data_IF_131306660967
#
_entry.id   IF_131306660967
#
_cell.length_a   1.000
_cell.length_b   1.000
_cell.length_c   1.000
_cell.angle_alpha   90.00
_cell.angle_beta   90.00
_cell.angle_gamma   90.00
#
_symmetry.space_group_name_H-M   'P 1'
#
loop_
_entity.id
_entity.type
_entity.pdbx_description
1 polymer ?
#
# COMPACT_ATOMS: atom_id res chain seq x y z
N UNK A 1 25.46 8.93 27.29
CA UNK A 1 24.52 8.25 26.26
C UNK A 1 23.53 7.25 27.18
N UNK A 2 22.02 7.43 27.13
CA UNK A 2 21.06 6.69 27.57
C UNK A 2 21.14 5.46 26.56
N UNK A 3 20.98 4.17 27.20
CA UNK A 3 21.42 3.04 26.75
C UNK A 3 19.63 2.58 26.05
N UNK A 4 19.59 2.61 24.83
CA UNK A 4 18.48 2.43 24.06
C UNK A 4 17.73 1.26 24.79
N UNK A 5 16.22 1.25 24.69
CA UNK A 5 15.47 0.24 25.11
C UNK A 5 15.28 -0.94 24.01
N UNK A 6 14.88 -2.12 24.45
CA UNK A 6 14.83 -3.07 23.30
C UNK A 6 13.79 -2.80 22.38
N UNK A 7 12.60 -1.69 22.48
CA UNK A 7 11.70 -1.63 21.68
C UNK A 7 12.35 -0.61 20.69
N UNK A 8 12.89 0.33 21.11
CA UNK A 8 13.91 1.14 20.37
C UNK A 8 14.89 0.97 19.35
N UNK A 9 15.86 -0.21 20.18
CA UNK A 9 16.74 -1.15 19.14
C UNK A 9 16.03 -1.60 18.07
N UNK A 10 14.78 -2.40 18.24
CA UNK A 10 14.22 -2.86 17.31
C UNK A 10 13.30 -2.23 16.06
N UNK A 11 13.05 -0.72 16.32
CA UNK A 11 11.97 0.08 15.54
C UNK A 11 13.37 0.81 14.96
N UNK A 12 14.66 1.14 15.28
CA UNK A 12 15.95 1.44 14.62
C UNK A 12 16.70 0.42 13.34
N UNK A 13 16.46 -0.79 13.76
CA UNK A 13 16.98 -2.31 12.93
C UNK A 13 15.50 -2.20 12.06
N UNK A 14 14.42 -1.85 12.18
CA UNK A 14 13.62 -1.82 11.03
C UNK A 14 13.62 -0.72 10.31
N UNK A 15 13.79 0.45 10.64
CA UNK A 15 13.52 1.42 9.87
C UNK A 15 15.37 1.61 8.70
N UNK A 16 16.02 1.31 9.07
CA UNK A 16 17.75 0.65 8.16
C UNK A 16 16.73 -0.72 7.41
N UNK A 17 16.61 -1.71 7.94
CA UNK A 17 16.07 -2.97 7.03
C UNK A 17 14.85 -2.02 6.27
N UNK A 18 13.69 -1.31 6.19
CA UNK A 18 13.09 -0.43 5.36
C UNK A 18 13.21 0.26 4.36
N UNK A 19 14.66 0.58 4.77
CA UNK A 19 15.43 1.37 3.47
C UNK A 19 15.54 0.26 2.78
N UNK A 20 16.86 -0.30 3.44
CA UNK A 20 17.64 -0.76 2.49
C UNK A 20 17.10 -1.99 1.39
N UNK A 21 15.76 -3.14 1.86
CA UNK A 21 15.46 -3.75 1.63
C UNK A 21 14.11 -2.90 0.38
N UNK A 22 13.40 -1.95 0.38
CA UNK A 22 13.31 -1.29 -0.48
C UNK A 22 13.70 -0.89 -1.48
N UNK A 23 14.58 -0.28 -1.79
CA UNK A 23 15.45 0.35 -2.49
C UNK A 23 16.69 -0.72 -3.06
N UNK A 24 17.33 -1.77 -2.13
CA UNK A 24 17.89 -3.36 -3.03
C UNK A 24 17.22 -3.99 -3.50
N UNK A 25 16.05 -4.51 -2.65
CA UNK A 25 15.50 -6.08 -2.62
C UNK A 25 15.92 -6.93 -1.20
N UNK A 26 14.92 -7.17 -0.78
CA UNK A 26 14.98 -8.18 0.28
C UNK A 26 16.06 -9.30 0.46
N UNK A 27 16.25 -9.83 -0.52
CA UNK A 27 16.89 -11.42 -1.00
C UNK A 27 18.68 -9.87 -1.44
N UNK A 28 18.93 -9.37 -1.62
CA UNK A 28 20.12 -8.91 -2.02
C UNK A 28 20.56 -7.82 -0.76
N UNK A 29 20.29 -8.04 0.09
CA UNK A 29 20.46 -7.69 1.19
C UNK A 29 20.88 -8.30 2.42
N UNK A 30 22.21 -8.40 2.95
CA UNK A 30 22.56 -9.78 4.18
C UNK A 30 22.19 -8.92 5.82
N UNK A 31 21.96 -9.19 6.32
CA UNK A 31 21.97 -9.49 7.75
C UNK A 31 22.99 -8.43 8.20
N UNK A 32 24.23 -8.97 7.85
CA UNK A 32 25.53 -7.81 8.36
C UNK A 32 25.36 -6.68 7.60
N UNK A 33 24.96 -6.22 6.66
CA UNK A 33 24.77 -4.94 6.02
C UNK A 33 23.66 -4.34 6.37
N UNK A 34 22.27 -4.83 7.33
CA UNK A 34 21.82 -4.30 8.43
C UNK A 34 22.41 -4.08 9.59
N UNK A 35 23.15 -4.74 10.28
CA UNK A 35 24.10 -4.28 11.46
C UNK A 35 25.24 -3.19 10.92
N UNK A 36 25.42 -3.33 10.25
CA UNK A 36 26.67 -2.57 9.78
C UNK A 36 26.36 -0.97 9.47
N UNK A 37 24.60 -0.55 9.08
CA UNK A 37 24.06 0.54 8.74
C UNK A 37 23.10 0.93 10.32
N UNK A 38 22.66 0.11 10.71
CA UNK A 38 22.05 0.45 12.01
C UNK A 38 22.72 1.07 13.47
N UNK A 39 23.96 0.83 13.46
CA UNK A 39 25.00 1.35 14.21
C UNK A 39 24.63 0.38 15.91
N UNK A 40 23.45 -0.71 15.78
CA UNK A 40 23.34 -1.35 17.25
C UNK A 40 23.84 -2.66 16.96
N UNK A 41 24.59 -3.20 18.27
CA UNK A 41 25.37 -4.35 18.28
C UNK A 41 24.76 -5.54 17.55
N UNK A 42 25.19 -6.09 17.15
CA UNK A 42 24.91 -7.76 16.40
C UNK A 42 24.04 -8.86 17.35
N UNK A 43 24.35 -8.56 18.63
CA UNK A 43 23.73 -9.40 19.64
C UNK A 43 22.58 -8.92 19.82
N UNK A 44 22.26 -7.93 19.71
CA UNK A 44 20.88 -6.86 19.90
C UNK A 44 20.24 -6.99 18.61
N UNK A 45 20.81 -7.01 17.30
CA UNK A 45 19.96 -7.35 16.29
C UNK A 45 19.06 -8.54 16.48
N UNK A 46 20.03 -9.41 16.48
CA UNK A 46 19.37 -11.08 16.41
C UNK A 46 18.58 -11.80 17.72
N UNK A 47 18.73 -10.50 18.36
CA UNK A 47 17.47 -10.81 19.82
C UNK A 47 16.44 -10.44 19.47
N UNK A 48 16.49 -9.02 18.40
CA UNK A 48 14.84 -8.84 18.05
C UNK A 48 14.15 -9.23 16.70
N UNK A 49 15.56 -9.68 15.45
CA UNK A 49 14.96 -10.78 14.59
C UNK A 49 16.16 -11.62 14.56
N UNK A 50 15.92 -12.79 15.30
CA UNK A 50 16.69 -14.24 14.96
C UNK A 50 16.76 -14.75 13.56
N UNK A 51 16.06 -14.05 12.48
CA UNK A 51 16.29 -14.57 11.14
C UNK A 51 16.27 -13.78 10.20
N UNK A 52 16.60 -13.48 9.21
CA UNK A 52 16.30 -12.75 8.20
C UNK A 52 15.03 -12.47 7.52
N UNK A 53 14.49 -13.82 7.72
CA UNK A 53 12.93 -14.14 7.27
C UNK A 53 11.82 -13.46 7.92
N UNK A 54 12.52 -13.47 9.77
CA UNK A 54 12.05 -12.88 10.65
C UNK A 54 11.92 -11.05 10.23
N UNK A 55 12.88 -10.75 10.41
CA UNK A 55 13.08 -9.32 9.82
C UNK A 55 12.22 -8.82 8.28
N UNK A 56 12.18 -9.75 7.37
CA UNK A 56 11.69 -9.74 6.24
C UNK A 56 10.03 -9.44 6.49
N UNK A 57 9.62 -10.39 7.50
CA UNK A 57 8.33 -10.42 7.38
C UNK A 57 8.09 -8.94 8.50
N UNK A 58 8.70 -8.73 9.33
CA UNK A 58 8.41 -7.54 9.78
C UNK A 58 8.21 -6.18 8.93
N UNK A 59 9.14 -6.46 8.03
CA UNK A 59 9.39 -5.05 7.03
C UNK A 59 7.80 -5.13 6.19
N UNK A 60 7.76 -6.33 5.30
CA UNK A 60 6.19 -6.19 5.07
C UNK A 60 5.06 -5.77 5.80
N UNK A 61 5.16 -6.27 6.77
CA UNK A 61 3.70 -6.01 8.13
C UNK A 61 3.71 -4.41 8.56
N UNK A 62 4.98 -3.69 9.00
CA UNK A 62 5.57 -2.54 8.99
C UNK A 62 4.84 -1.48 7.71
N UNK A 63 5.41 -1.96 6.67
CA UNK A 63 5.00 -1.37 5.38
C UNK A 63 2.97 -1.38 4.85
N UNK A 64 2.60 -2.60 5.69
CA UNK A 64 1.20 -2.83 5.46
C UNK A 64 0.30 -1.72 5.96
N UNK A 65 0.61 -1.61 7.51
CA UNK A 65 0.60 -0.94 8.99
C UNK A 65 0.41 0.56 8.18
N UNK A 66 1.83 0.77 7.51
CA UNK A 66 1.62 2.23 7.44
C UNK A 66 1.17 2.83 6.29
N UNK A 67 0.85 2.13 4.73
CA UNK A 67 -0.02 1.82 4.04
C UNK A 67 -1.48 2.06 4.40
N UNK A 68 -2.03 1.67 5.27
CA UNK A 68 -3.38 1.51 5.47
C UNK A 68 -3.68 2.53 6.51
N UNK A 69 -2.84 3.26 7.59
CA UNK A 69 -2.85 4.61 8.16
C UNK A 69 -2.53 5.52 7.26
N UNK A 70 -1.74 5.85 6.32
CA UNK A 70 -1.81 7.18 5.42
C UNK A 70 -3.06 6.73 4.37
N UNK A 71 -3.70 5.63 4.21
CA UNK A 71 -4.47 5.73 3.16
C UNK A 71 -5.93 5.96 4.13
N UNK A 72 -6.12 5.60 5.01
CA UNK A 72 -6.98 5.59 6.28
C UNK A 72 -7.36 7.37 6.14
N UNK A 73 -5.71 7.99 6.80
CA UNK A 73 -6.02 9.06 7.09
C UNK A 73 -6.54 10.48 5.97
N UNK A 74 -5.89 9.56 4.27
CA UNK A 74 -6.32 10.71 3.33
C UNK A 74 -7.95 10.65 3.26
N UNK A 75 -8.54 9.24 3.58
CA UNK A 75 -9.85 8.75 3.29
C UNK A 75 -10.70 9.85 3.95
N UNK A 76 -10.32 10.01 5.66
CA UNK A 76 -10.94 10.86 6.46
C UNK A 76 -11.08 12.00 6.07
N UNK A 77 -10.47 12.74 4.90
CA UNK A 77 -10.36 14.08 4.38
C UNK A 77 -11.69 14.25 3.69
N UNK A 78 -12.51 13.52 3.25
CA UNK A 78 -13.48 13.33 2.23
C UNK A 78 -14.81 12.73 3.03
N UNK A 79 -15.92 13.50 2.45
CA UNK A 79 -17.07 12.99 3.49
C UNK A 79 -17.64 11.96 2.56
N UNK A 80 -17.56 11.79 1.60
CA UNK A 80 -18.46 10.63 0.70
C UNK A 80 -17.74 9.41 0.55
N UNK A 81 -17.93 8.25 0.17
CA UNK A 81 -17.39 7.02 0.16
C UNK A 81 -16.78 6.76 -0.88
N UNK A 82 -17.65 7.27 -1.94
CA UNK A 82 -16.67 7.31 -3.38
C UNK A 82 -15.74 8.23 -3.47
N UNK A 83 -15.27 9.63 -2.71
CA UNK A 83 -14.46 10.47 -2.54
C UNK A 83 -13.64 9.49 -1.31
N UNK A 84 -13.74 9.00 -0.45
CA UNK A 84 -12.40 7.90 -0.22
C UNK A 84 -11.70 6.97 -0.69
N UNK A 85 -12.87 6.18 -1.52
CA UNK A 85 -11.80 5.30 -2.66
C UNK A 85 -11.35 6.09 -3.51
N UNK A 86 -11.49 7.69 -3.85
CA UNK A 86 -10.49 8.36 -4.82
C UNK A 86 -9.44 8.81 -3.90
N UNK A 87 -9.67 9.18 -2.99
CA UNK A 87 -8.55 9.73 -1.89
C UNK A 87 -7.03 8.67 -1.98
N UNK A 88 -7.03 7.24 -2.29
CA UNK A 88 -6.28 6.04 -1.98
C UNK A 88 -5.58 6.36 -3.79
N UNK A 89 -6.75 6.81 -4.52
CA UNK A 89 -5.58 6.82 -6.10
C UNK A 89 -4.98 8.38 -6.22
N UNK A 90 -5.61 9.34 -5.39
CA UNK A 90 -5.00 10.52 -5.61
C UNK A 90 -3.24 10.60 -4.47
N UNK A 91 -3.29 10.02 -3.18
CA UNK A 91 -2.13 9.56 -2.59
C UNK A 91 -1.30 8.62 -3.54
N UNK A 92 -1.49 7.45 -4.40
CA UNK A 92 -1.27 6.74 -5.50
C UNK A 92 -0.11 7.76 -6.19
N UNK A 93 -0.77 8.79 -7.13
CA UNK A 93 -0.38 9.73 -7.96
C UNK A 93 0.86 10.40 -7.21
N UNK A 94 0.21 10.58 -5.93
CA UNK A 94 1.81 11.43 -5.58
C UNK A 94 2.97 10.52 -4.99
N UNK A 95 2.64 9.25 -4.08
CA UNK A 95 3.54 8.23 -4.81
C UNK A 95 4.40 8.04 -5.82
N UNK A 96 3.67 8.08 -6.67
CA UNK A 96 4.31 7.45 -8.03
C UNK A 96 5.28 8.47 -8.82
N UNK A 97 5.20 9.90 -8.37
CA UNK A 97 5.95 10.69 -9.15
C UNK A 97 7.37 11.13 -8.39
N UNK A 98 7.79 10.45 -7.26
CA UNK A 98 8.66 10.36 -6.21
C UNK A 98 9.97 9.97 -7.06
N UNK A 99 11.02 10.37 -7.04
CA UNK A 99 12.20 9.80 -7.26
C UNK A 99 13.16 8.83 -7.02
N UNK A 100 12.40 8.41 -5.67
CA UNK A 100 13.00 7.11 -4.94
C UNK A 100 12.08 6.09 -5.21
N UNK A 101 10.91 6.24 -5.80
CA UNK A 101 9.89 5.38 -6.14
C UNK A 101 10.14 3.68 -6.61
N UNK A 102 9.63 3.16 -6.19
CA UNK A 102 10.50 1.29 -6.36
C UNK A 102 9.11 0.35 -6.61
N UNK A 103 7.87 0.88 -6.90
CA UNK A 103 6.42 0.22 -6.75
C UNK A 103 6.01 -0.34 -5.67
N UNK A 104 5.43 -1.11 -5.51
CA UNK A 104 4.50 -2.09 -3.78
C UNK A 104 5.66 -2.85 -3.87
N UNK A 105 5.74 -2.71 -2.18
CA UNK A 105 6.26 -3.45 -2.04
C UNK A 105 5.71 -4.89 -1.30
N UNK A 106 4.47 -4.96 -1.77
CA UNK A 106 4.11 -6.59 -1.60
C UNK A 106 4.39 -7.08 -2.58
N UNK A 107 3.85 -6.54 -3.70
CA UNK A 107 4.40 -7.12 -5.26
C UNK A 107 5.92 -7.30 -5.50
N UNK A 108 6.63 -6.52 -4.77
CA UNK A 108 8.25 -6.57 -5.00
C UNK A 108 8.21 -8.27 -3.60
N UNK A 109 8.07 -8.21 -3.19
CA UNK A 109 7.85 -9.30 -1.98
C UNK A 109 7.46 -10.76 -2.66
N UNK A 110 6.26 -10.47 -3.28
CA UNK A 110 6.26 -11.51 -4.02
C UNK A 110 6.91 -12.13 -5.31
N UNK A 111 7.54 -11.25 -5.51
CA UNK A 111 8.63 -11.62 -6.86
C UNK A 111 9.66 -11.98 -6.08
N UNK A 112 10.22 -11.94 -5.09
CA UNK A 112 11.43 -12.29 -4.35
C UNK A 112 11.11 -13.35 -3.67
N UNK A 113 9.86 -13.72 -3.51
CA UNK A 113 9.71 -14.56 -2.61
C UNK A 113 8.30 -15.66 -3.16
N UNK A 114 8.41 -16.45 -3.88
CA UNK A 114 7.56 -16.96 -4.58
C UNK A 114 6.88 -18.41 -4.23
N UNK A 115 8.03 -18.64 -3.31
CA UNK A 115 6.86 -20.12 -2.31
C UNK A 115 6.24 -19.74 -1.61
N UNK A 116 5.30 -19.94 -1.68
CA UNK A 116 3.53 -19.81 -1.25
C UNK A 116 4.13 -19.87 0.23
N UNK A 117 4.26 -20.99 1.23
CA UNK A 117 4.92 -20.86 2.54
C UNK A 117 5.44 -19.57 3.22
N UNK A 118 6.01 -19.28 2.17
CA UNK A 118 7.36 -17.91 2.93
C UNK A 118 6.22 -16.85 3.52
N UNK A 119 6.68 -16.65 5.38
CA UNK A 119 5.97 -15.71 6.06
C UNK A 119 5.62 -14.31 5.58
N UNK A 120 7.15 -13.41 5.03
CA UNK A 120 6.36 -12.50 4.22
C UNK A 120 5.84 -12.88 3.33
N UNK A 121 5.62 -13.25 2.11
CA UNK A 121 4.61 -13.69 1.22
C UNK A 121 3.26 -13.58 1.81
N UNK A 122 2.78 -14.66 2.43
CA UNK A 122 1.84 -14.54 3.29
C UNK A 122 1.27 -13.22 3.35
N UNK A 123 2.53 -12.44 4.60
CA UNK A 123 1.77 -10.94 5.10
C UNK A 123 1.76 -10.26 3.92
N UNK A 124 2.12 -10.73 2.39
CA UNK A 124 1.80 -9.75 1.60
C UNK A 124 0.68 -9.89 0.85
N UNK A 125 0.18 -11.27 0.84
CA UNK A 125 -0.99 -11.43 0.66
C UNK A 125 -2.42 -11.28 0.90
N UNK A 126 -1.93 -11.50 2.47
CA UNK A 126 -2.98 -11.06 3.30
C UNK A 126 -3.17 -9.37 3.45
N UNK A 127 -1.90 -8.79 3.30
CA UNK A 127 -2.35 -6.96 2.76
C UNK A 127 -3.10 -6.65 2.33
N UNK A 128 -2.86 -7.31 0.72
CA UNK A 128 -3.77 -7.22 -0.61
C UNK A 128 -5.25 -7.87 -0.63
N UNK A 129 -5.57 -8.55 0.19
CA UNK A 129 -6.80 -9.35 0.96
C UNK A 129 -7.55 -8.12 1.84
N UNK A 130 -6.98 -7.58 2.57
CA UNK A 130 -7.13 -6.48 3.39
C UNK A 130 -7.68 -5.28 2.44
N UNK A 131 -6.73 -4.87 2.01
CA UNK A 131 -6.93 -4.07 0.33
C UNK A 131 -8.52 -3.72 0.05
N UNK A 132 -8.65 -5.13 -0.86
CA UNK A 132 -9.25 -5.64 -1.45
C UNK A 132 -10.95 -5.70 -0.45
N UNK A 133 -11.00 -6.15 0.52
CA UNK A 133 -11.97 -6.48 1.42
C UNK A 133 -12.43 -4.42 2.12
N UNK A 134 -11.55 -3.30 2.20
CA UNK A 134 -11.94 -2.30 2.35
C UNK A 134 -12.27 -1.53 1.62
N UNK A 135 -11.84 -1.93 -0.11
CA UNK A 135 -12.29 -1.14 -1.25
C UNK A 135 -13.90 -1.63 -1.02
N UNK A 136 -14.16 -3.12 -1.32
CA UNK A 136 -15.65 -3.16 -0.82
C UNK A 136 -16.34 -2.76 -0.08
N UNK A 137 -15.79 -2.78 0.93
CA UNK A 137 -17.34 -1.94 2.36
C UNK A 137 -16.92 -0.45 1.69
N UNK A 138 -15.72 0.39 1.26
CA UNK A 138 -16.15 1.78 0.22
C UNK A 138 -16.91 1.90 -0.49
N UNK A 139 -17.04 0.16 -1.63
CA UNK A 139 -17.89 0.68 -2.43
C UNK A 139 -19.04 0.06 -2.09
N UNK A 140 -19.46 -0.43 -1.52
CA UNK A 140 -20.89 -1.35 -0.82
C UNK A 140 -21.49 0.01 -0.53
N UNK A 141 -21.12 1.41 0.69
CA UNK A 141 -21.15 2.09 0.97
C UNK A 141 -21.38 3.34 0.16
N UNK A 142 -20.80 3.51 -0.92
CA UNK A 142 -21.02 4.26 -1.60
C UNK A 142 -22.01 4.12 -3.19
N UNK A 143 -22.89 2.49 -2.47
CA UNK A 143 -24.50 2.38 -3.53
C UNK A 143 -23.62 1.82 -4.45
N UNK A 144 -22.02 1.09 -5.02
CA UNK A 144 -22.21 0.21 -6.04
C UNK A 144 -22.74 -0.63 -6.44
N UNK A 145 -23.27 -1.48 -7.47
CA UNK A 145 -24.16 -2.21 -8.09
C UNK A 145 -23.70 -3.18 -7.84
N UNK A 146 -22.45 -3.24 -7.90
CA UNK A 146 -21.82 -4.78 -7.50
C UNK A 146 -20.66 -4.48 -6.71
N UNK A 147 -20.39 -4.70 -5.80
CA UNK A 147 -19.39 -3.92 -4.40
C UNK A 147 -17.86 -4.73 -4.86
N UNK A 148 -18.33 -6.40 -4.97
CA UNK A 148 -17.12 -6.70 -5.22
C UNK A 148 -16.09 -6.77 -6.44
N UNK A 149 -17.27 -7.11 -7.77
CA UNK A 149 -16.59 -6.41 -8.77
C UNK A 149 -15.46 -4.92 -9.02
N UNK A 150 -16.17 -3.93 -8.15
CA UNK A 150 -15.79 -2.46 -8.32
C UNK A 150 -14.36 -2.60 -7.36
N UNK A 151 -14.42 -3.43 -6.35
CA UNK A 151 -13.40 -3.14 -5.43
C UNK A 151 -12.26 -4.38 -6.22
N UNK A 152 -12.34 -5.42 -7.14
CA UNK A 152 -11.60 -6.23 -7.64
C UNK A 152 -11.05 -5.09 -9.04
N UNK A 153 -11.87 -4.43 -9.53
CA UNK A 153 -11.41 -3.78 -10.47
C UNK A 153 -10.13 -2.63 -10.24
N UNK A 154 -10.73 -1.70 -9.17
CA UNK A 154 -10.03 -0.52 -8.53
C UNK A 154 -8.51 -1.18 -7.58
N UNK A 155 -8.36 -2.62 -6.98
CA UNK A 155 -7.61 -3.60 -6.98
C UNK A 155 -6.12 -3.84 -8.19
N UNK A 156 -6.90 -4.00 -9.48
CA UNK A 156 -6.13 -4.20 -10.52
C UNK A 156 -5.95 -2.76 -11.20
N UNK A 157 -6.22 -1.68 -11.03
CA UNK A 157 -5.83 -0.16 -11.53
C UNK A 157 -4.85 -0.10 -10.31
N UNK A 158 -4.87 -0.37 -9.14
CA UNK A 158 -4.14 0.21 -8.12
C UNK A 158 -2.78 -0.73 -8.09
N UNK A 159 -3.09 -1.84 -8.29
CA UNK A 159 -1.57 -2.79 -8.72
C UNK A 159 -1.24 -2.68 -10.07
N UNK A 160 -1.62 -2.40 -11.13
CA UNK A 160 -0.87 -1.96 -12.04
C UNK A 160 -0.56 -0.57 -12.42
N UNK A 161 -1.02 0.59 -11.61
CA UNK A 161 -0.14 1.43 -11.78
C UNK A 161 0.57 1.65 -10.73
N UNK A 162 1.14 0.98 -9.49
CA UNK A 162 2.12 0.47 -8.99
C UNK A 162 3.20 -0.08 -9.74
N UNK A 163 3.04 -1.21 -10.65
CA UNK A 163 3.86 -2.24 -11.75
C UNK A 163 4.51 -1.13 -12.31
N UNK A 164 3.73 -0.36 -13.37
CA UNK A 164 3.88 0.34 -14.58
C UNK A 164 4.45 1.44 -14.44
N UNK A 165 4.28 2.45 -13.17
CA UNK A 165 5.19 3.46 -12.62
C UNK A 165 6.06 3.32 -12.56
N UNK A 166 6.80 2.03 -11.78
CA UNK A 166 8.35 1.47 -11.11
C UNK A 166 9.08 1.51 -12.93
N UNK A 167 8.18 1.53 -13.93
CA UNK A 167 9.46 1.37 -15.23
C UNK A 167 8.72 2.63 -15.92
N UNK A 168 8.39 2.91 -16.15
CA UNK A 168 7.87 4.06 -16.85
C UNK A 168 7.60 5.53 -16.29
N UNK A 169 7.23 6.36 -16.65
CA UNK A 169 6.76 7.79 -16.52
C UNK A 169 5.44 7.53 -15.49
N UNK A 170 6.81 7.54 -13.73
CA UNK A 170 5.65 7.24 -12.80
C UNK A 170 4.81 7.97 -12.61
N UNK A 171 4.52 9.85 -12.68
CA UNK A 171 3.81 11.09 -12.10
C UNK A 171 2.73 10.80 -13.36
N UNK A 172 2.75 10.00 -15.02
CA UNK A 172 2.22 10.44 -16.23
C UNK A 172 1.18 9.01 -15.42
N UNK A 173 1.53 7.87 -15.07
CA UNK A 173 0.80 6.43 -14.93
C UNK A 173 0.04 6.77 -13.71
N UNK A 174 0.36 7.49 -12.50
CA UNK A 174 -0.64 7.82 -11.00
C UNK A 174 -1.31 8.97 -12.08
N UNK A 175 -1.24 9.69 -12.61
CA UNK A 175 -2.50 10.47 -13.16
C UNK A 175 -2.98 9.26 -14.04
N UNK A 176 -2.88 8.43 -14.58
CA UNK A 176 -4.12 7.94 -15.32
C UNK A 176 -4.63 6.64 -14.52
N UNK A 177 -4.39 6.15 -13.47
CA UNK A 177 -4.35 5.39 -12.03
C UNK A 177 -5.81 6.73 -11.51
N UNK A 178 -5.42 7.35 -11.09
CA UNK A 178 -6.78 8.65 -10.44
C UNK A 178 -8.19 8.65 -11.65
N UNK A 179 -7.93 8.51 -12.89
CA UNK A 179 -8.63 9.14 -14.07
C UNK A 179 -9.78 7.39 -14.18
N UNK A 180 -8.75 6.58 -14.51
CA UNK A 180 -9.10 5.18 -14.52
C UNK A 180 -10.45 4.62 -13.16
N UNK A 181 -10.05 4.90 -11.94
CA UNK A 181 -10.36 4.87 -10.92
C UNK A 181 -11.66 5.61 -10.70
N UNK A 182 -11.97 6.87 -11.01
CA UNK A 182 -12.77 7.75 -11.26
C UNK A 182 -14.23 7.59 -12.08
N UNK A 183 -13.66 7.10 -13.39
CA UNK A 183 -14.43 6.46 -14.13
C UNK A 183 -15.16 5.02 -14.07
N UNK A 184 -14.87 4.11 -13.37
CA UNK A 184 -15.45 2.79 -12.47
C UNK A 184 -16.15 3.52 -11.76
N UNK A 185 -15.77 4.19 -10.59
CA UNK A 185 -16.78 4.48 -9.23
C UNK A 185 -17.69 4.98 -10.06
N UNK A 186 -17.59 6.34 -11.07
CA UNK A 186 -19.15 6.71 -11.39
C UNK A 186 -20.01 6.21 -12.37
N UNK A 187 -19.63 5.16 -13.29
CA UNK A 187 -19.93 3.63 -13.83
C UNK A 187 -21.05 3.04 -12.46
N UNK A 188 -20.14 2.24 -11.45
CA UNK A 188 -20.60 1.62 -10.60
C UNK A 188 -21.31 2.10 -9.60
N UNK A 189 -20.86 2.99 -9.21
CA UNK A 189 -22.20 3.66 -8.23
C UNK A 189 -23.14 5.26 -8.60
N UNK A 190 -24.18 4.57 -9.35
CA UNK A 190 -24.93 6.17 -9.75
C UNK A 190 -25.26 6.78 -8.97
N UNK A 191 -25.31 7.91 -9.32
CA UNK A 191 -25.56 9.30 -8.79
C UNK A 191 -26.91 9.24 -7.93
N UNK A 192 -27.61 9.34 -7.32
CA UNK A 192 -28.83 9.46 -6.86
C UNK A 192 -28.91 11.11 -7.92
N UNK A 193 -30.08 10.57 -9.10
CA UNK A 193 -30.16 11.77 -9.69
C UNK A 193 -30.86 12.79 -9.29
N UNK A 194 -30.95 13.56 -8.73
CA UNK A 194 -31.62 15.40 -7.98
C UNK A 194 -33.25 14.80 -8.89
N UNK A 195 -34.03 14.42 -7.93
CA UNK A 195 -35.59 15.10 -8.84
C UNK A 195 -35.97 15.45 -10.02
N UNK A 196 -35.84 15.35 -11.14
CA UNK A 196 -36.24 16.23 -12.27
C UNK A 196 -37.06 16.90 -12.03
N UNK A 197 -36.52 18.69 -11.54
CA UNK A 197 -37.78 19.72 -11.35
C UNK A 197 -38.34 19.54 -12.05
N UNK A 198 -39.89 19.33 -11.93
CA UNK A 198 -40.95 19.10 -12.67
C UNK A 198 -41.23 20.57 -13.61
N UNK A 199 -41.00 20.04 -14.77
CA UNK A 199 -41.38 21.32 -15.71
C UNK A 199 -42.97 21.33 -15.45
N UNK A 200 -43.44 22.21 -14.34
CA UNK A 200 -45.07 22.75 -14.84
C UNK A 200 -45.46 23.12 -15.73
N UNK A 201 -45.77 22.97 -16.98
CA UNK A 201 -46.40 23.75 -18.25
C UNK A 201 -47.77 24.30 -17.64
N UNK A 202 -47.72 25.44 -17.54
CA UNK A 202 -48.96 26.33 -18.16
C UNK A 202 -49.16 26.18 -19.20
#
# INVERSE_FOLDING_TARGET
MARKTGEENRRSVLEVATRLFYQRGIRAVGMDTVVKECGVGNATIYRQFPTKDALATAYVQGRAEAWFERMRQAAEESITPAGKLMAVFEVLAGDTAGATYRGCPMLNTNTEFPEGGHPAHLAAIEHKQQVRDWFRSLAADAGAKDADQLADELLLVLNGAYATAAVLDGAAFGQRAVRLARLLIDDACPRLQAPATGSTSR
#
